data_IF_544641273592
#
_entry.id   IF_544641273592
#
_cell.length_a   1.000
_cell.length_b   1.000
_cell.length_c   1.000
_cell.angle_alpha   90.00
_cell.angle_beta   90.00
_cell.angle_gamma   90.00
#
_symmetry.space_group_name_H-M   'P 1'
#
loop_
_entity.id
_entity.type
_entity.pdbx_description
1 polymer ?
#
# COMPACT_ATOMS: atom_id res chain seq x y z
N UNK A 1 11.79 -10.17 -40.30
CA UNK A 1 13.55 -9.51 -40.86
C UNK A 1 14.44 -10.52 -39.92
N UNK A 2 14.19 -10.63 -38.81
CA UNK A 2 15.14 -11.71 -37.85
C UNK A 2 14.81 -13.11 -38.34
N UNK A 3 13.65 -13.67 -38.76
CA UNK A 3 13.15 -15.07 -38.57
C UNK A 3 13.02 -15.31 -40.30
N UNK A 4 13.66 -14.29 -40.92
CA UNK A 4 14.16 -14.20 -42.61
C UNK A 4 15.59 -14.69 -42.66
N UNK A 5 15.98 -13.72 -41.79
CA UNK A 5 17.91 -14.11 -41.59
C UNK A 5 17.80 -14.95 -41.17
N UNK A 6 17.30 -15.95 -40.36
CA UNK A 6 17.20 -16.97 -39.68
C UNK A 6 16.79 -18.69 -40.30
N UNK A 7 16.26 -18.28 -42.17
CA UNK A 7 15.71 -19.06 -42.83
C UNK A 7 14.85 -19.78 -42.45
N UNK A 8 13.63 -18.68 -41.58
CA UNK A 8 12.37 -19.31 -41.04
C UNK A 8 11.21 -18.78 -42.17
N UNK A 9 10.16 -19.06 -42.07
CA UNK A 9 9.19 -18.48 -42.77
C UNK A 9 8.52 -17.66 -42.05
N UNK A 10 8.36 -16.38 -42.86
CA UNK A 10 8.07 -14.97 -41.34
C UNK A 10 6.28 -14.89 -41.70
N UNK A 11 6.17 -14.72 -40.63
CA UNK A 11 4.64 -14.34 -40.27
C UNK A 11 4.22 -13.52 -41.37
N UNK A 12 4.39 -12.21 -41.63
CA UNK A 12 4.61 -11.27 -42.75
C UNK A 12 5.11 -11.51 -43.90
N UNK A 13 4.02 -10.62 -45.00
CA UNK A 13 5.22 -10.83 -46.55
C UNK A 13 6.02 -9.67 -45.82
N UNK A 14 6.88 -9.29 -47.12
CA UNK A 14 7.71 -8.35 -47.06
C UNK A 14 6.78 -6.98 -47.75
N UNK A 15 5.95 -7.64 -48.67
CA UNK A 15 4.86 -6.48 -48.90
C UNK A 15 3.98 -5.50 -47.66
N UNK A 16 3.59 -6.81 -47.02
CA UNK A 16 2.72 -6.64 -45.80
C UNK A 16 3.43 -4.96 -45.19
N UNK A 17 4.81 -5.74 -44.56
CA UNK A 17 5.89 -5.15 -43.86
C UNK A 17 5.84 -3.35 -44.38
N UNK A 18 6.14 -3.39 -45.89
CA UNK A 18 6.21 -2.19 -46.46
C UNK A 18 5.31 -1.13 -46.32
N UNK A 19 3.14 -1.66 -46.67
CA UNK A 19 2.29 -1.41 -46.46
C UNK A 19 1.92 -0.84 -44.92
N UNK A 20 2.45 -1.66 -44.21
CA UNK A 20 2.57 -1.23 -42.71
C UNK A 20 3.60 0.10 -42.31
N UNK A 21 4.76 -0.04 -42.90
CA UNK A 21 5.92 0.86 -42.37
C UNK A 21 5.26 2.54 -43.52
N UNK A 22 4.64 2.06 -44.12
CA UNK A 22 4.09 3.09 -45.38
C UNK A 22 2.40 3.90 -44.91
N UNK A 23 2.00 3.50 -44.37
CA UNK A 23 0.70 3.51 -43.57
C UNK A 23 -0.41 3.60 -44.87
N UNK A 24 -0.46 2.92 -45.49
CA UNK A 24 -0.97 2.41 -46.70
C UNK A 24 -2.30 2.54 -46.34
N UNK A 25 -2.88 1.16 -45.24
CA UNK A 25 -4.41 1.14 -44.51
C UNK A 25 -3.79 0.30 -43.17
N UNK A 26 -4.03 1.39 -42.42
CA UNK A 26 -3.72 0.88 -40.92
C UNK A 26 -4.64 0.34 -40.52
N UNK A 27 -5.88 0.02 -41.01
CA UNK A 27 -6.58 -1.27 -40.19
C UNK A 27 -6.29 -2.84 -41.33
N UNK A 28 -5.82 -2.78 -42.41
CA UNK A 28 -5.55 -3.78 -43.15
C UNK A 28 -4.08 -4.10 -43.00
N UNK A 29 -3.12 -3.14 -42.33
CA UNK A 29 -1.60 -3.63 -41.98
C UNK A 29 -1.55 -2.49 -41.41
N UNK A 30 -1.69 -3.07 -39.78
CA UNK A 30 -1.47 -2.38 -38.09
C UNK A 30 -0.26 -2.09 -38.22
N UNK A 31 0.17 -0.76 -37.66
CA UNK A 31 1.34 -0.88 -36.99
C UNK A 31 0.89 0.53 -35.76
N UNK A 32 0.74 -0.25 -35.07
CA UNK A 32 0.25 0.29 -33.09
C UNK A 32 1.62 0.45 -32.60
N UNK A 33 1.82 2.04 -32.39
CA UNK A 33 2.60 2.77 -31.46
C UNK A 33 1.93 2.97 -30.07
N UNK A 34 2.32 2.06 -29.20
CA UNK A 34 1.95 2.13 -27.74
C UNK A 34 2.29 3.13 -27.04
N UNK A 35 3.32 4.30 -27.29
CA UNK A 35 4.35 4.91 -27.02
C UNK A 35 4.21 6.12 -27.47
N UNK A 36 2.79 6.37 -28.51
CA UNK A 36 2.54 7.65 -29.20
C UNK A 36 1.66 8.13 -28.67
N UNK A 37 1.47 9.53 -29.03
CA UNK A 37 0.76 10.57 -28.03
C UNK A 37 -1.11 10.34 -28.12
N UNK A 38 -1.40 9.40 -28.82
CA UNK A 38 -2.96 8.77 -29.20
C UNK A 38 -3.28 7.92 -27.66
N UNK A 39 -2.11 7.02 -27.16
CA UNK A 39 -2.38 6.28 -25.54
C UNK A 39 -1.60 7.07 -24.79
N UNK A 40 -0.71 8.18 -25.05
CA UNK A 40 -0.16 8.39 -23.57
C UNK A 40 0.29 10.11 -23.11
N UNK A 41 -0.31 10.98 -22.64
CA UNK A 41 0.44 12.05 -22.39
C UNK A 41 1.29 12.21 -22.29
N UNK A 42 2.15 13.59 -22.61
CA UNK A 42 3.22 13.48 -22.53
C UNK A 42 4.04 13.90 -20.91
N UNK A 43 3.05 14.29 -20.07
CA UNK A 43 3.67 14.11 -18.58
C UNK A 43 2.25 13.53 -18.00
N UNK A 44 2.94 13.20 -16.78
CA UNK A 44 2.11 12.34 -15.39
C UNK A 44 1.34 13.37 -14.50
N UNK A 45 0.14 14.33 -14.50
CA UNK A 45 -0.36 15.09 -13.44
C UNK A 45 -0.05 14.65 -12.07
N UNK A 46 0.53 15.13 -11.51
CA UNK A 46 0.58 15.43 -9.70
C UNK A 46 0.37 16.75 -9.42
N UNK A 47 -0.47 16.58 -8.04
CA UNK A 47 -1.17 18.06 -7.47
C UNK A 47 -0.74 17.58 -5.98
N UNK A 48 0.32 18.30 -5.19
CA UNK A 48 0.28 18.25 -3.66
C UNK A 48 0.34 19.90 -3.31
N UNK A 49 -0.71 20.09 -1.83
CA UNK A 49 -0.71 20.65 -1.40
C UNK A 49 -0.72 20.40 0.19
N UNK A 50 -0.25 21.02 0.63
CA UNK A 50 0.27 20.80 2.37
C UNK A 50 -0.24 21.66 3.42
N UNK A 51 -1.15 21.87 4.44
CA UNK A 51 -1.19 22.78 5.17
C UNK A 51 -0.30 22.54 6.97
N UNK A 52 0.45 23.70 6.85
CA UNK A 52 0.94 22.73 8.94
C UNK A 52 0.41 24.59 9.76
N UNK A 53 0.06 24.15 10.96
CA UNK A 53 -0.26 24.79 11.78
C UNK A 53 0.16 24.02 13.52
N UNK A 54 1.40 24.79 13.64
CA UNK A 54 2.04 24.98 15.06
C UNK A 54 1.97 25.91 15.60
N UNK A 55 1.42 26.13 16.90
CA UNK A 55 1.50 26.89 18.37
C UNK A 55 1.07 26.52 19.43
N UNK A 56 1.18 27.21 20.27
CA UNK A 56 0.78 26.60 21.84
C UNK A 56 1.15 28.53 22.65
N UNK A 57 1.08 27.99 24.15
CA UNK A 57 1.64 28.45 25.69
C UNK A 57 2.22 27.74 26.29
N UNK A 58 2.49 27.87 27.48
CA UNK A 58 2.82 27.15 28.56
C UNK A 58 2.18 26.14 28.95
N UNK A 59 0.59 26.40 28.94
CA UNK A 59 -0.63 25.38 28.93
C UNK A 59 -0.69 24.45 27.86
N UNK A 60 -0.72 24.75 26.94
CA UNK A 60 -1.29 23.56 25.81
C UNK A 60 -0.34 24.00 24.15
N UNK A 61 0.46 22.80 23.91
CA UNK A 61 1.10 23.03 22.57
C UNK A 61 0.05 22.43 21.61
N UNK A 62 0.05 22.53 20.21
CA UNK A 62 -0.40 21.85 19.26
C UNK A 62 0.33 22.25 17.87
N UNK A 63 0.00 21.13 17.51
CA UNK A 63 0.58 20.72 15.78
C UNK A 63 -0.64 19.80 14.78
N UNK A 64 -0.57 21.06 13.94
CA UNK A 64 -2.03 20.19 12.46
C UNK A 64 -1.24 20.24 11.49
N UNK A 65 -1.08 18.89 10.68
CA UNK A 65 -0.92 19.10 9.15
C UNK A 65 -1.85 18.68 9.21
N UNK A 66 -2.69 19.22 7.62
CA UNK A 66 -3.65 18.73 6.50
C UNK A 66 -2.68 18.78 5.07
N UNK A 67 -2.80 17.51 4.73
CA UNK A 67 -2.35 17.20 2.99
C UNK A 67 -3.05 16.48 2.11
N UNK A 68 -3.28 17.16 0.93
CA UNK A 68 -4.04 16.58 -0.19
C UNK A 68 -2.82 16.46 -1.46
N UNK A 69 -3.14 14.99 -1.84
CA UNK A 69 -2.28 14.47 -3.34
C UNK A 69 -3.11 14.27 -4.09
N UNK A 70 -3.20 14.38 -5.32
CA UNK A 70 -3.64 14.05 -6.58
C UNK A 70 -2.93 13.72 -7.12
N UNK A 71 -2.90 12.22 -8.49
CA UNK A 71 -2.37 11.67 -9.30
C UNK A 71 -3.13 11.43 -10.34
N UNK A 72 -3.12 11.51 -11.42
CA UNK A 72 -3.69 10.87 -12.77
C UNK A 72 -2.95 9.82 -13.49
N UNK A 73 -3.61 9.05 -14.19
CA UNK A 73 -2.79 8.12 -15.54
C UNK A 73 -1.94 8.85 -16.41
N UNK A 74 -0.98 8.42 -17.10
CA UNK A 74 -0.13 8.43 -18.20
C UNK A 74 -0.77 8.30 -19.35
N UNK A 75 -1.56 6.93 -19.09
CA UNK A 75 -2.40 6.72 -20.34
C UNK A 75 -3.86 7.90 -20.76
N UNK A 76 -4.26 7.96 -21.60
CA UNK A 76 -5.33 9.18 -21.88
C UNK A 76 -6.18 8.95 -22.93
N UNK A 77 -6.63 7.19 -22.62
CA UNK A 77 -8.18 7.11 -23.00
C UNK A 77 -8.45 6.01 -22.41
N UNK A 78 -10.20 6.06 -22.89
CA UNK A 78 -11.14 5.38 -21.78
C UNK A 78 -10.77 5.69 -20.09
N UNK A 79 -11.25 4.66 -19.50
CA UNK A 79 -10.83 4.51 -18.37
C UNK A 79 -9.94 5.14 -17.55
N UNK A 80 -8.91 4.73 -18.25
CA UNK A 80 -7.73 5.57 -17.79
C UNK A 80 -7.34 7.09 -17.89
N UNK A 81 -8.24 7.62 -18.93
CA UNK A 81 -8.06 9.12 -18.95
C UNK A 81 -8.90 9.44 -17.41
N UNK A 82 -9.72 8.45 -16.98
CA UNK A 82 -10.69 9.21 -15.89
C UNK A 82 -9.50 8.60 -14.35
N UNK A 83 -8.70 8.13 -14.98
CA UNK A 83 -7.88 7.01 -13.57
C UNK A 83 -7.50 8.28 -12.90
N UNK A 84 -7.62 8.19 -11.63
CA UNK A 84 -7.04 8.86 -10.46
C UNK A 84 -6.79 8.18 -8.89
N UNK A 85 -5.52 9.08 -8.36
CA UNK A 85 -5.57 8.64 -6.84
C UNK A 85 -5.61 10.09 -6.19
N UNK A 86 -6.57 9.82 -5.14
CA UNK A 86 -6.53 10.72 -4.64
C UNK A 86 -6.25 10.49 -2.98
N UNK A 87 -5.31 11.75 -2.44
CA UNK A 87 -5.24 10.84 -1.00
C UNK A 87 -5.00 12.36 0.01
N UNK A 88 -5.77 11.92 1.09
CA UNK A 88 -5.85 12.91 1.85
C UNK A 88 -5.59 12.77 3.86
N UNK A 89 -4.83 13.84 3.51
CA UNK A 89 -4.17 13.09 5.37
C UNK A 89 -4.09 14.24 5.92
N UNK A 90 -4.63 14.02 7.52
CA UNK A 90 -4.63 14.99 8.37
C UNK A 90 -3.82 14.02 9.61
N UNK A 91 -2.74 15.05 10.52
CA UNK A 91 -2.28 14.60 11.67
C UNK A 91 -2.37 15.82 12.76
N UNK A 92 -3.02 15.68 13.55
CA UNK A 92 -2.72 16.52 14.90
C UNK A 92 -2.42 16.02 16.31
N UNK A 93 -1.45 16.75 16.99
CA UNK A 93 -0.90 16.82 18.16
C UNK A 93 -1.39 17.51 19.10
N UNK A 94 -1.72 17.15 20.32
CA UNK A 94 -1.84 18.13 20.91
C UNK A 94 -1.39 17.58 22.25
N UNK A 95 -0.69 18.79 23.01
CA UNK A 95 -0.02 18.31 24.53
C UNK A 95 -1.12 19.16 25.34
N UNK A 96 -1.14 19.42 26.41
CA UNK A 96 -1.76 19.76 27.57
C UNK A 96 -1.61 19.47 28.96
N UNK A 97 -1.12 20.73 29.44
CA UNK A 97 -0.58 20.58 31.02
C UNK A 97 -1.48 20.79 31.70
N UNK A 98 -2.45 20.34 32.30
CA UNK A 98 -3.27 20.54 33.12
C UNK A 98 -3.21 21.43 34.72
N UNK A 99 -1.73 21.27 35.19
CA UNK A 99 -0.94 21.80 35.92
C UNK A 99 0.31 21.52 36.11
N UNK A 100 0.91 21.70 36.91
CA UNK A 100 2.72 21.26 36.83
C UNK A 100 3.08 19.44 37.48
N UNK A 101 1.68 18.96 37.64
CA UNK A 101 2.13 17.64 37.71
C UNK A 101 1.87 16.84 37.05
N UNK A 102 0.53 17.07 35.76
CA UNK A 102 0.03 16.24 34.81
C UNK A 102 -0.23 17.43 33.46
N UNK A 103 0.76 16.08 32.29
CA UNK A 103 0.41 16.62 31.12
C UNK A 103 -0.37 15.50 30.90
N UNK A 104 -1.45 15.52 29.64
CA UNK A 104 -2.00 14.84 29.05
C UNK A 104 -1.85 15.15 27.06
N UNK A 105 -1.60 14.23 26.30
CA UNK A 105 -1.31 14.16 25.15
C UNK A 105 -2.12 13.79 24.06
N UNK A 106 -2.42 13.99 23.18
CA UNK A 106 -3.31 13.33 21.66
C UNK A 106 -2.27 13.78 20.43
N UNK A 107 -2.46 12.66 20.36
CA UNK A 107 -1.77 12.07 18.89
C UNK A 107 -2.99 11.60 18.24
N UNK A 108 -3.59 12.62 16.68
CA UNK A 108 -4.91 11.60 16.04
C UNK A 108 -3.93 11.99 14.88
N UNK A 109 -4.05 11.00 14.20
CA UNK A 109 -3.80 11.04 12.40
C UNK A 109 -4.52 10.09 11.76
N UNK A 110 -5.35 10.52 10.67
CA UNK A 110 -6.22 9.82 9.65
C UNK A 110 -5.98 10.22 8.03
N UNK A 111 -5.83 8.67 7.35
CA UNK A 111 -5.07 8.88 5.73
C UNK A 111 -6.64 8.25 5.11
N UNK A 112 -7.09 8.87 3.83
CA UNK A 112 -8.22 8.83 3.22
C UNK A 112 -7.49 8.40 1.60
N UNK A 113 -7.39 7.31 1.12
CA UNK A 113 -7.16 7.09 -0.16
C UNK A 113 -8.33 6.56 -0.96
N UNK A 114 -8.56 7.29 -2.29
CA UNK A 114 -9.43 6.84 -3.23
C UNK A 114 -8.64 6.63 -4.39
N UNK A 115 -9.06 5.68 -5.38
CA UNK A 115 -8.52 5.24 -6.40
C UNK A 115 -9.82 4.69 -7.05
N UNK A 116 -9.63 5.28 -8.56
CA UNK A 116 -10.79 5.10 -8.99
C UNK A 116 -10.06 4.82 -10.91
N UNK A 117 -10.19 3.86 -11.52
CA UNK A 117 -9.41 3.46 -12.81
C UNK A 117 -9.85 2.38 -13.51
N UNK A 118 -9.37 1.71 -14.66
CA UNK A 118 -9.70 1.03 -15.37
C UNK A 118 -10.03 -0.50 -14.50
N UNK A 119 -10.44 -1.47 -14.58
CA UNK A 119 -10.82 -2.83 -14.30
C UNK A 119 -9.51 -3.58 -15.27
N UNK A 120 -8.54 -3.90 -14.25
CA UNK A 120 -7.38 -4.34 -15.18
C UNK A 120 -7.84 -5.90 -14.62
N UNK A 121 -8.39 -6.65 -15.46
CA UNK A 121 -9.00 -8.35 -15.24
C UNK A 121 -7.27 -8.99 -14.88
N UNK A 122 -6.31 -8.87 -15.88
CA UNK A 122 -5.28 -9.54 -16.30
C UNK A 122 -3.65 -8.74 -16.40
N UNK A 123 -3.33 -7.84 -15.23
CA UNK A 123 -2.48 -6.90 -15.79
C UNK A 123 -2.59 -5.04 -15.49
N UNK A 124 -1.83 -4.81 -17.12
CA UNK A 124 -2.31 -3.00 -17.32
C UNK A 124 -1.83 -3.12 -18.19
N UNK A 125 -1.83 -1.92 -18.42
CA UNK A 125 -1.86 -0.82 -20.23
C UNK A 125 0.14 -1.34 -21.01
N UNK A 126 0.47 -1.73 -19.60
CA UNK A 126 2.11 -1.91 -20.78
C UNK A 126 2.13 -3.64 -20.71
N UNK A 127 1.28 -4.26 -19.53
CA UNK A 127 1.59 -5.60 -20.34
C UNK A 127 0.50 -5.81 -21.82
N UNK A 128 -0.45 -5.21 -21.78
CA UNK A 128 -0.96 -5.30 -23.29
C UNK A 128 0.05 -5.30 -24.22
N UNK A 129 0.87 -4.01 -24.22
CA UNK A 129 1.46 -3.60 -25.23
C UNK A 129 2.83 -4.32 -25.05
N UNK A 130 3.25 -4.93 -24.28
CA UNK A 130 4.18 -6.12 -25.04
C UNK A 130 3.28 -7.99 -25.08
N UNK A 131 2.32 -8.30 -24.93
CA UNK A 131 1.69 -9.38 -24.98
C UNK A 131 1.00 -9.18 -26.81
N UNK A 132 0.53 -8.13 -26.86
CA UNK A 132 -0.24 -8.02 -28.09
C UNK A 132 1.45 -7.29 -29.68
N UNK A 133 1.33 -8.29 -30.04
CA UNK A 133 2.06 -7.61 -31.12
C UNK A 133 1.50 -6.29 -32.21
N UNK A 134 1.65 -5.36 -32.36
CA UNK A 134 1.88 -4.38 -33.03
C UNK A 134 0.81 -4.61 -34.23
N UNK A 135 1.19 -5.16 -35.28
CA UNK A 135 0.78 -5.76 -36.38
C UNK A 135 0.15 -7.27 -36.59
N UNK A 136 -0.39 -7.51 -35.43
CA UNK A 136 -1.12 -8.64 -35.13
C UNK A 136 -2.89 -8.67 -35.68
N UNK A 137 -3.22 -7.83 -35.46
CA UNK A 137 -4.66 -7.39 -36.08
C UNK A 137 -5.09 -5.81 -35.84
N UNK A 138 -5.92 -4.95 -36.51
CA UNK A 138 -6.16 -3.73 -36.41
C UNK A 138 -6.96 -3.90 -34.67
N UNK A 139 -6.49 -3.15 -33.72
CA UNK A 139 -6.98 -2.38 -32.35
C UNK A 139 -8.94 -1.91 -32.66
N UNK A 140 -8.81 -0.86 -33.82
CA UNK A 140 -10.20 -0.66 -34.22
C UNK A 140 -11.08 -1.04 -35.63
N UNK A 141 -11.61 -1.64 -36.05
CA UNK A 141 -12.20 -1.62 -37.03
C UNK A 141 -13.56 -0.75 -37.62
N UNK A 142 -13.56 0.53 -38.39
CA UNK A 142 -14.44 1.17 -38.76
C UNK A 142 -15.40 0.92 -39.16
N UNK A 143 -16.69 1.05 -38.78
CA UNK A 143 -18.27 0.63 -38.91
C UNK A 143 -18.58 1.22 -40.26
N UNK A 144 -18.16 1.99 -40.88
CA UNK A 144 -18.46 2.45 -42.13
C UNK A 144 -17.72 1.90 -43.30
N UNK A 145 -16.56 1.20 -43.38
CA UNK A 145 -16.01 0.38 -44.07
C UNK A 145 -16.53 -1.27 -43.84
N UNK A 146 -17.63 -1.05 -43.45
CA UNK A 146 -18.26 -2.67 -42.90
C UNK A 146 -19.16 -3.58 -44.56
N UNK A 147 -19.14 -4.06 -44.96
CA UNK A 147 -19.48 -4.75 -45.59
C UNK A 147 -21.69 -5.18 -45.37
N UNK A 148 -22.12 -4.19 -45.39
CA UNK A 148 -23.83 -3.95 -45.17
C UNK A 148 -24.81 -5.29 -45.83
N UNK A 149 -24.05 -5.73 -46.93
CA UNK A 149 -24.00 -6.85 -47.81
C UNK A 149 -24.31 -8.15 -47.13
N UNK A 150 -23.35 -8.15 -46.32
CA UNK A 150 -22.90 -9.85 -45.90
C UNK A 150 -23.75 -9.50 -44.66
N UNK A 151 -24.37 -10.49 -44.61
CA UNK A 151 -26.02 -10.87 -43.38
C UNK A 151 -24.85 -11.33 -42.05
N UNK A 152 -23.93 -11.21 -41.93
CA UNK A 152 -22.62 -12.00 -41.01
C UNK A 152 -22.61 -10.65 -40.07
N UNK A 153 -22.21 -9.67 -41.24
CA UNK A 153 -21.36 -8.55 -41.11
C UNK A 153 -22.44 -7.72 -40.08
N UNK A 154 -23.46 -7.75 -40.92
CA UNK A 154 -24.20 -6.57 -40.53
C UNK A 154 -25.26 -7.52 -39.62
N UNK A 155 -25.55 -8.73 -38.82
CA UNK A 155 -25.67 -9.05 -37.62
C UNK A 155 -24.72 -8.80 -36.40
N UNK A 156 -24.03 -9.46 -36.86
CA UNK A 156 -22.49 -8.22 -35.71
C UNK A 156 -22.27 -6.98 -35.23
N UNK A 157 -22.65 -5.88 -36.26
CA UNK A 157 -22.77 -4.74 -36.17
C UNK A 157 -24.35 -4.44 -35.19
N UNK A 158 -25.20 -5.13 -35.74
CA UNK A 158 -26.93 -4.33 -35.32
C UNK A 158 -26.32 -5.10 -33.47
N UNK A 159 -25.91 -6.23 -33.63
CA UNK A 159 -25.94 -6.51 -31.87
C UNK A 159 -24.94 -6.23 -31.20
N UNK A 160 -23.47 -5.64 -31.79
CA UNK A 160 -22.73 -4.55 -31.10
C UNK A 160 -23.30 -2.78 -30.44
N UNK A 161 -24.01 -2.39 -31.51
CA UNK A 161 -25.36 -1.28 -31.25
C UNK A 161 -25.72 -1.48 -30.12
N UNK A 162 -26.61 -2.71 -30.63
CA UNK A 162 -27.64 -2.72 -29.46
C UNK A 162 -27.11 -3.17 -28.22
N UNK A 163 -25.97 -3.93 -27.84
CA UNK A 163 -25.28 -3.83 -26.57
C UNK A 163 -24.31 -2.84 -25.90
N UNK A 164 -24.52 -1.81 -27.12
CA UNK A 164 -23.16 -0.41 -26.74
C UNK A 164 -21.96 -0.45 -26.66
N UNK A 165 -21.55 -1.61 -27.65
CA UNK A 165 -20.54 -2.20 -27.61
C UNK A 165 -19.63 -1.77 -28.53
N UNK A 166 -19.98 -0.83 -29.44
CA UNK A 166 -19.85 0.01 -30.91
C UNK A 166 -18.94 1.60 -29.65
N UNK A 167 -17.39 1.70 -30.10
CA UNK A 167 -16.77 2.64 -29.27
C UNK A 167 -16.49 4.19 -30.26
N UNK A 168 -17.35 5.04 -30.08
CA UNK A 168 -17.76 5.97 -29.84
C UNK A 168 -18.91 6.49 -31.27
N UNK A 169 -19.57 5.04 -31.04
CA UNK A 169 -20.27 4.61 -32.20
C UNK A 169 -19.77 4.74 -33.76
N UNK A 170 -18.31 4.55 -33.86
CA UNK A 170 -17.24 4.46 -35.06
C UNK A 170 -16.92 3.35 -35.50
N UNK A 171 -16.41 2.54 -33.83
CA UNK A 171 -15.68 1.15 -34.07
C UNK A 171 -15.68 0.20 -33.21
N UNK A 172 -15.91 -1.25 -34.23
CA UNK A 172 -15.80 -2.06 -33.52
C UNK A 172 -14.11 -2.40 -33.11
N UNK A 173 -14.56 -3.43 -31.74
CA UNK A 173 -13.12 -3.78 -31.12
C UNK A 173 -12.65 -4.79 -32.05
N UNK A 174 -11.03 -4.92 -32.42
CA UNK A 174 -10.83 -5.72 -33.38
C UNK A 174 -9.93 -6.91 -32.46
N UNK A 175 -10.36 -8.01 -32.95
CA UNK A 175 -9.03 -9.21 -32.73
C UNK A 175 -8.60 -10.49 -33.62
N UNK A 176 -7.84 -11.08 -32.80
CA UNK A 176 -7.66 -12.53 -33.84
C UNK A 176 -7.19 -13.68 -33.00
N UNK A 177 -7.75 -15.26 -33.22
CA UNK A 177 -7.59 -16.08 -32.43
C UNK A 177 -6.34 -17.04 -33.11
N UNK A 178 -5.14 -16.26 -32.84
CA UNK A 178 -3.58 -17.19 -33.03
C UNK A 178 -4.22 -18.10 -32.13
N UNK A 179 -4.71 -18.97 -31.25
CA UNK A 179 -4.50 -19.98 -30.88
C UNK A 179 -4.14 -19.53 -29.14
N UNK A 180 -4.15 -18.49 -29.16
CA UNK A 180 -3.69 -17.74 -27.65
C UNK A 180 -4.70 -16.79 -26.85
N UNK A 181 -5.40 -16.86 -26.19
CA UNK A 181 -6.27 -16.76 -25.48
C UNK A 181 -5.69 -14.93 -25.04
N UNK A 182 -4.54 -14.81 -24.93
CA UNK A 182 -3.82 -13.40 -24.99
C UNK A 182 -3.81 -12.70 -25.95
N UNK A 183 -4.23 -13.02 -27.09
CA UNK A 183 -4.69 -12.27 -28.15
C UNK A 183 -5.99 -11.91 -28.64
N UNK A 184 -7.29 -12.27 -27.41
CA UNK A 184 -8.61 -11.83 -27.67
C UNK A 184 -8.68 -10.69 -26.75
N UNK A 185 -7.65 -9.82 -26.07
CA UNK A 185 -7.38 -8.86 -25.43
C UNK A 185 -6.65 -7.82 -26.29
N UNK A 186 -7.76 -6.68 -26.46
CA UNK A 186 -7.51 -5.25 -27.24
C UNK A 186 -7.26 -4.26 -26.23
N UNK A 187 -6.41 -3.40 -25.85
CA UNK A 187 -6.31 -2.24 -25.05
C UNK A 187 -7.26 -1.27 -25.31
N UNK A 188 -7.81 -0.63 -26.58
CA UNK A 188 -9.17 -0.35 -26.27
C UNK A 188 -10.37 -0.74 -25.85
N UNK A 189 -10.52 -1.99 -26.36
CA UNK A 189 -11.61 -2.81 -25.47
C UNK A 189 -11.29 -2.80 -23.83
N UNK A 190 -10.41 -2.97 -23.57
CA UNK A 190 -10.38 -2.92 -22.05
C UNK A 190 -10.25 -2.02 -21.58
N UNK A 191 -9.71 -0.61 -22.14
CA UNK A 191 -10.25 0.88 -21.52
C UNK A 191 -10.81 1.55 -21.72
N UNK A 192 -12.38 0.93 -22.82
CA UNK A 192 -13.51 1.43 -23.09
C UNK A 192 -14.30 0.84 -22.43
N UNK A 193 -14.49 -0.46 -22.77
CA UNK A 193 -15.73 -1.43 -22.39
C UNK A 193 -15.55 -2.03 -21.10
N UNK A 194 -14.53 -2.85 -20.74
CA UNK A 194 -14.05 -3.86 -19.71
C UNK A 194 -14.36 -3.29 -18.59
N UNK A 195 -14.59 -2.08 -17.92
CA UNK A 195 -15.59 -1.81 -17.01
C UNK A 195 -14.36 -1.24 -15.83
N UNK A 196 -14.62 -0.94 -14.44
CA UNK A 196 -13.43 -0.11 -13.78
C UNK A 196 -13.48 -0.57 -12.29
N UNK A 197 -12.55 -0.34 -11.83
CA UNK A 197 -12.40 -0.45 -10.36
C UNK A 197 -12.30 0.59 -9.21
N UNK A 198 -13.18 0.91 -8.12
CA UNK A 198 -13.22 2.03 -7.25
C UNK A 198 -11.92 1.25 -5.85
N UNK A 199 -11.23 1.92 -5.42
CA UNK A 199 -10.53 1.24 -4.45
C UNK A 199 -10.79 2.56 -3.18
N UNK A 200 -11.22 1.81 -2.22
CA UNK A 200 -11.14 2.86 -1.00
C UNK A 200 -10.28 2.22 0.03
N UNK A 201 -9.37 3.04 0.74
CA UNK A 201 -8.81 2.52 2.07
C UNK A 201 -8.65 4.05 2.86
N UNK A 202 -8.70 3.60 4.09
CA UNK A 202 -8.80 4.55 5.05
C UNK A 202 -8.37 4.28 6.32
N UNK A 203 -7.02 4.98 6.92
CA UNK A 203 -6.27 4.52 8.53
C UNK A 203 -6.52 5.66 9.33
N UNK A 204 -6.95 5.26 10.22
CA UNK A 204 -6.81 5.94 11.47
C UNK A 204 -6.12 5.69 12.31
N UNK A 205 -5.34 6.71 12.85
CA UNK A 205 -4.22 6.25 14.12
C UNK A 205 -4.71 7.30 15.57
N UNK A 206 -5.10 6.91 16.46
CA UNK A 206 -5.51 7.52 17.78
C UNK A 206 -4.02 7.30 19.37
N UNK A 207 -3.67 8.35 19.52
CA UNK A 207 -3.06 7.82 20.67
C UNK A 207 -3.22 8.69 21.96
N UNK A 208 -3.56 8.50 22.76
CA UNK A 208 -4.14 9.40 24.24
C UNK A 208 -3.27 8.52 25.17
N UNK A 209 -2.37 9.85 25.98
CA UNK A 209 -1.18 9.60 26.99
C UNK A 209 -1.18 10.95 28.26
N UNK A 210 -1.52 10.17 29.38
CA UNK A 210 -1.16 10.97 30.43
C UNK A 210 0.20 10.67 31.29
N UNK A 211 0.94 11.54 31.61
CA UNK A 211 1.85 11.93 32.10
C UNK A 211 1.49 12.71 33.71
N UNK A 212 2.10 11.66 34.83
CA UNK A 212 1.80 12.32 36.07
C UNK A 212 2.99 12.25 36.99
N UNK A 213 3.76 13.47 37.00
CA UNK A 213 4.66 13.54 37.87
C UNK A 213 4.05 13.78 39.55
N UNK A 214 4.78 12.88 40.21
CA UNK A 214 4.36 12.19 41.59
C UNK A 214 5.54 12.72 42.83
N UNK A 215 6.44 13.94 42.12
CA UNK A 215 7.32 14.26 43.03
C UNK A 215 6.64 14.85 44.02
N UNK A 216 5.32 15.32 44.14
CA UNK A 216 4.44 15.95 45.71
C UNK A 216 4.83 15.08 47.00
N UNK A 217 4.54 13.39 45.90
CA UNK A 217 4.77 12.27 47.53
C UNK A 217 6.16 11.77 47.56
N UNK A 218 6.72 11.53 46.56
CA UNK A 218 8.45 11.63 46.88
C UNK A 218 9.01 11.93 45.25
N UNK A 219 10.33 12.48 45.63
CA UNK A 219 10.94 13.38 44.54
C UNK A 219 11.56 11.96 43.24
N UNK A 220 11.58 12.41 41.95
CA UNK A 220 11.44 10.98 40.89
C UNK A 220 10.61 10.22 40.86
N UNK A 221 9.57 9.96 41.32
CA UNK A 221 8.48 9.01 41.24
C UNK A 221 7.44 9.68 39.48
N UNK A 222 6.95 9.22 39.13
CA UNK A 222 6.31 9.64 37.94
C UNK A 222 5.28 8.59 37.24
N UNK A 223 4.27 8.13 36.78
CA UNK A 223 3.85 7.64 36.11
C UNK A 223 3.45 8.20 34.44
N UNK A 224 2.85 7.50 33.63
CA UNK A 224 2.57 7.20 32.35
C UNK A 224 1.86 6.30 32.30
N UNK A 225 0.99 6.49 31.09
CA UNK A 225 0.02 5.75 30.89
C UNK A 225 -0.19 5.91 29.45
N UNK A 226 -0.35 5.38 28.03
CA UNK A 226 -0.64 5.50 26.44
C UNK A 226 -1.56 4.46 26.54
N UNK A 227 -2.93 5.00 25.90
CA UNK A 227 -4.03 4.26 25.21
C UNK A 227 -3.59 4.38 23.31
N UNK A 228 -3.76 3.68 22.94
CA UNK A 228 -3.16 4.04 21.30
C UNK A 228 -4.36 3.19 20.85
N UNK A 229 -4.59 3.66 19.57
CA UNK A 229 -5.74 2.46 18.61
C UNK A 229 -5.26 2.72 17.01
N UNK A 230 -4.83 1.45 16.20
CA UNK A 230 -5.07 1.81 14.88
C UNK A 230 -5.73 0.97 13.85
N UNK A 231 -6.83 1.80 13.21
CA UNK A 231 -7.80 1.05 11.95
C UNK A 231 -7.64 0.85 10.55
N UNK A 232 -7.28 -0.02 9.98
CA UNK A 232 -7.27 0.29 8.91
C UNK A 232 -8.54 -0.93 7.86
N UNK A 233 -9.01 -0.19 7.13
CA UNK A 233 -10.46 -0.66 6.46
C UNK A 233 -10.10 -0.20 4.98
N UNK A 234 -10.45 -1.30 4.31
CA UNK A 234 -9.96 -1.39 2.66
C UNK A 234 -10.91 -1.87 2.03
N UNK A 235 -11.34 -1.49 0.56
CA UNK A 235 -12.59 -2.32 0.02
C UNK A 235 -12.36 -1.79 -1.40
N UNK A 236 -12.46 -2.27 -2.39
CA UNK A 236 -12.55 -2.57 -3.78
C UNK A 236 -13.74 -2.69 -4.73
N UNK A 237 -14.41 -1.89 -4.87
CA UNK A 237 -15.85 -2.23 -6.05
C UNK A 237 -14.94 -1.90 -7.24
N UNK A 238 -15.77 -3.17 -7.93
CA UNK A 238 -15.28 -3.51 -9.84
C UNK A 238 -16.54 -3.90 -10.60
N UNK A 239 -16.41 -2.86 -11.32
CA UNK A 239 -17.79 -3.47 -12.79
C UNK A 239 -17.05 -4.18 -13.65
N UNK A 240 -17.73 -5.39 -13.54
CA UNK A 240 -16.59 -6.32 -14.56
C UNK A 240 -17.87 -6.61 -15.90
N UNK A 241 -17.16 -5.78 -16.76
CA UNK A 241 -17.79 -6.12 -17.95
C UNK A 241 -17.10 -7.05 -19.02
N UNK A 242 -17.26 -7.98 -20.03
CA UNK A 242 -16.85 -8.46 -21.07
C UNK A 242 -17.25 -7.64 -22.61
N UNK A 243 -16.94 -7.89 -22.90
CA UNK A 243 -16.75 -7.75 -24.91
C UNK A 243 -16.59 -8.10 -25.58
N UNK A 244 -17.18 -8.37 -26.89
CA UNK A 244 -16.91 -8.91 -27.98
C UNK A 244 -15.66 -8.24 -28.85
N UNK A 245 -14.58 -9.31 -29.34
CA UNK A 245 -14.11 -8.80 -30.10
C UNK A 245 -13.99 -9.54 -32.08
N UNK A 246 -13.71 -8.90 -32.80
CA UNK A 246 -14.38 -8.90 -33.82
C UNK A 246 -12.74 -9.31 -35.06
N UNK A 247 -13.13 -10.60 -35.67
CA UNK A 247 -11.98 -10.57 -37.00
C UNK A 247 -12.14 -9.85 -38.22
N UNK A 248 -11.57 -9.16 -38.75
CA UNK A 248 -11.80 -8.88 -40.01
C UNK A 248 -11.21 -9.18 -41.07
N UNK A 249 -11.75 -9.60 -42.11
CA UNK A 249 -11.44 -10.19 -43.42
C UNK A 249 -11.45 -8.92 -44.75
N UNK A 250 -10.51 -8.99 -45.10
CA UNK A 250 -10.53 -7.40 -46.08
C UNK A 250 -11.01 -8.15 -47.72
N UNK A 251 -11.91 -7.20 -48.45
CA UNK A 251 -12.41 -7.59 -49.75
C UNK A 251 -11.08 -6.80 -50.47
N UNK A 252 -11.33 -7.01 -51.86
CA UNK A 252 -10.01 -6.68 -52.46
C UNK A 252 -10.82 -4.78 -53.07
N UNK A 253 -11.82 -3.93 -52.54
CA UNK A 253 -12.50 -3.14 -52.46
C UNK A 253 -12.00 -2.19 -51.77
N UNK A 254 -11.59 -2.92 -50.79
CA UNK A 254 -11.33 -2.34 -49.48
C UNK A 254 -12.58 -1.97 -48.83
N UNK A 255 -13.50 -2.79 -48.37
CA UNK A 255 -14.58 -3.15 -47.40
C UNK A 255 -14.04 -4.17 -46.42
N UNK A 256 -14.59 -3.99 -45.39
CA UNK A 256 -14.79 -5.58 -44.36
C UNK A 256 -15.73 -5.94 -44.23
N UNK A 257 -15.64 -7.50 -44.01
CA UNK A 257 -16.52 -8.48 -43.69
C UNK A 257 -15.94 -8.82 -42.44
N UNK A 258 -17.04 -9.20 -40.87
CA UNK A 258 -16.69 -9.80 -40.34
C UNK A 258 -16.33 -11.98 -40.30
N UNK A 259 -15.23 -11.73 -39.80
CA UNK A 259 -14.62 -13.17 -40.56
C UNK A 259 -14.92 -14.28 -39.34
N UNK A 260 -14.89 -13.54 -38.11
CA UNK A 260 -15.40 -14.76 -36.72
C UNK A 260 -15.42 -13.13 -35.56
N UNK A 261 -16.36 -13.70 -34.12
CA UNK A 261 -16.32 -12.89 -33.39
C UNK A 261 -16.15 -14.13 -31.77
N UNK A 262 -15.37 -13.00 -31.36
CA UNK A 262 -14.55 -13.71 -29.71
C UNK A 262 -15.12 -13.05 -28.86
N UNK A 263 -15.55 -13.94 -27.43
CA UNK A 263 -16.31 -13.32 -26.73
C UNK A 263 -17.37 -13.36 -26.56
N UNK A 264 -17.91 -12.63 -25.64
CA UNK A 264 -19.44 -12.12 -25.89
C UNK A 264 -19.59 -10.47 -25.35
N UNK A 265 -20.54 -9.48 -25.79
CA UNK A 265 -21.06 -8.04 -25.04
C UNK A 265 -21.48 -8.29 -23.80
N UNK A 266 -21.32 -8.23 -22.57
CA UNK A 266 -21.79 -8.31 -21.55
C UNK A 266 -21.36 -6.66 -20.24
N UNK A 267 -22.70 -6.15 -20.56
CA UNK A 267 -22.13 -4.69 -19.69
C UNK A 267 -23.18 -4.35 -18.35
N UNK A 268 -23.82 -5.59 -18.06
CA UNK A 268 -25.23 -5.30 -17.45
C UNK A 268 -24.47 -6.33 -16.20
N UNK A 269 -22.74 -6.31 -16.29
CA UNK A 269 -21.86 -7.17 -15.53
C UNK A 269 -22.02 -6.89 -13.78
N UNK A 270 -22.37 -7.59 -13.21
CA UNK A 270 -22.31 -7.21 -11.38
C UNK A 270 -21.55 -6.48 -11.19
N UNK A 271 -21.65 -5.23 -10.13
CA UNK A 271 -20.68 -4.79 -9.38
C UNK A 271 -20.64 -5.62 -7.97
N UNK A 272 -19.05 -6.07 -8.03
CA UNK A 272 -18.64 -6.72 -7.11
C UNK A 272 -17.89 -6.14 -5.78
N UNK A 273 -17.83 -6.49 -4.52
CA UNK A 273 -16.69 -6.01 -3.79
C UNK A 273 -15.86 -7.09 -3.68
N UNK A 274 -14.48 -6.86 -4.47
CA UNK A 274 -13.35 -7.73 -3.46
C UNK A 274 -12.58 -6.70 -2.86
N UNK A 275 -11.53 -7.70 -2.31
CA UNK A 275 -10.64 -7.14 -1.87
C UNK A 275 -11.00 -6.27 -0.24
N UNK A 276 -11.76 -6.68 -0.04
CA UNK A 276 -11.99 -6.12 1.68
C UNK A 276 -11.09 -6.85 2.52
N UNK A 277 -10.12 -5.65 3.31
CA UNK A 277 -9.59 -6.15 4.26
C UNK A 277 -9.94 -5.07 5.51
N UNK A 278 -9.76 -4.93 6.42
CA UNK A 278 -9.61 -4.65 7.70
C UNK A 278 -8.49 -5.01 8.88
N UNK A 279 -7.90 -3.98 9.69
CA UNK A 279 -7.64 -4.84 10.82
C UNK A 279 -7.83 -3.70 11.69
N UNK A 280 -7.57 -4.17 12.83
CA UNK A 280 -7.66 -2.82 14.61
C UNK A 280 -6.73 -3.57 15.21
N UNK A 281 -6.07 -2.52 15.88
CA UNK A 281 -5.19 -2.93 16.73
C UNK A 281 -5.37 -1.91 17.72
N UNK A 282 -5.11 -2.26 19.45
CA UNK A 282 -5.93 -1.53 20.71
C UNK A 282 -4.18 -1.77 20.99
N UNK A 283 -3.46 -1.05 21.70
CA UNK A 283 -2.53 -0.66 22.90
C UNK A 283 -2.84 -0.07 24.04
N UNK A 284 -2.63 -0.87 25.32
CA UNK A 284 -2.84 0.23 26.89
C UNK A 284 -1.31 -0.27 27.24
N UNK A 285 -0.52 0.77 27.12
CA UNK A 285 0.68 0.92 28.27
C UNK A 285 1.26 1.53 29.17
N UNK A 286 1.32 0.80 30.31
CA UNK A 286 1.86 1.45 31.43
C UNK A 286 3.05 2.07 31.97
N UNK A 287 3.62 2.89 32.44
CA UNK A 287 4.96 2.43 33.23
C UNK A 287 4.80 3.53 34.58
N UNK A 288 5.32 2.48 35.46
CA UNK A 288 5.49 3.97 36.72
C UNK A 288 6.97 3.64 36.99
N UNK A 289 7.91 4.69 36.64
CA UNK A 289 8.91 5.25 37.16
C UNK A 289 9.62 5.71 38.11
N UNK A 290 10.84 5.63 38.92
CA UNK A 290 11.16 6.39 40.00
C UNK A 290 12.83 6.41 39.31
N UNK A 291 13.18 7.54 39.60
CA UNK A 291 14.22 7.85 39.48
C UNK A 291 15.14 9.22 40.71
N UNK A 292 16.35 8.90 41.21
CA UNK A 292 16.65 9.22 42.30
C UNK A 292 18.06 9.35 42.57
N UNK A 293 18.94 10.05 43.31
CA UNK A 293 19.96 10.18 43.59
C UNK A 293 20.05 10.60 45.12
N UNK A 294 20.18 9.48 45.93
CA UNK A 294 20.81 9.62 47.45
C UNK A 294 21.91 9.92 47.84
N UNK A 295 22.05 11.36 48.63
CA UNK A 295 22.93 11.43 49.26
C UNK A 295 24.27 11.91 48.48
N UNK A 296 24.00 11.96 46.80
CA UNK A 296 24.89 12.13 46.11
C UNK A 296 26.39 11.12 45.15
N UNK A 297 25.48 9.91 46.03
CA UNK A 297 26.54 8.49 45.74
C UNK A 297 25.31 7.32 45.49
N UNK A 298 24.56 7.32 45.60
CA UNK A 298 23.34 6.78 45.45
C UNK A 298 22.70 6.26 44.26
N UNK A 299 22.41 6.56 42.98
CA UNK A 299 21.80 6.83 42.15
C UNK A 299 20.95 5.31 41.91
N UNK A 300 19.83 5.36 41.78
CA UNK A 300 18.55 4.04 41.87
C UNK A 300 17.15 5.12 40.53
N UNK A 301 17.18 4.14 39.65
CA UNK A 301 16.71 3.98 38.81
C UNK A 301 15.40 2.60 38.53
N UNK A 302 14.35 2.83 38.48
CA UNK A 302 13.63 1.51 38.76
C UNK A 302 12.16 1.79 37.61
N UNK A 303 11.84 0.84 36.88
CA UNK A 303 10.71 1.06 36.07
C UNK A 303 9.36 -0.35 35.97
N UNK A 304 8.46 -0.03 36.59
CA UNK A 304 7.53 -0.68 36.26
C UNK A 304 6.47 -0.84 35.15
N UNK A 305 6.41 -1.73 34.51
CA UNK A 305 5.38 -1.51 33.16
C UNK A 305 4.75 -2.80 33.56
N UNK A 306 3.18 -2.62 32.22
CA UNK A 306 2.36 -3.34 31.63
C UNK A 306 2.01 -2.91 30.61
N UNK A 307 1.95 -3.85 29.44
CA UNK A 307 1.56 -3.08 27.88
C UNK A 307 0.30 -4.65 27.88
N UNK A 308 -0.47 -3.91 26.96
CA UNK A 308 -1.71 -4.49 26.68
C UNK A 308 -2.29 -4.58 25.17
N UNK A 309 -1.87 -5.99 24.66
CA UNK A 309 -2.37 -5.85 23.01
C UNK A 309 -3.48 -6.57 22.67
N UNK A 310 -4.18 -6.17 21.74
CA UNK A 310 -4.92 -6.65 20.70
C UNK A 310 -4.88 -6.16 19.32
N UNK A 311 -5.12 -6.96 18.65
CA UNK A 311 -4.62 -7.14 17.12
C UNK A 311 -5.93 -8.27 16.58
N UNK A 312 -6.60 -7.82 15.81
CA UNK A 312 -7.11 -8.29 14.71
C UNK A 312 -7.53 -7.83 12.91
N UNK A 313 -7.58 -8.78 12.61
CA UNK A 313 -8.11 -8.42 11.27
C UNK A 313 -9.01 -9.08 10.19
N UNK A 314 -9.01 -8.75 9.06
CA UNK A 314 -9.81 -9.60 8.63
C UNK A 314 -9.37 -11.09 8.13
N UNK A 315 -10.51 -12.18 8.26
CA UNK A 315 -9.95 -13.50 7.85
C UNK A 315 -9.98 -14.23 8.97
N UNK A 316 -8.88 -13.68 10.01
CA UNK A 316 -8.81 -13.93 11.36
C UNK A 316 -9.67 -14.39 12.37
N UNK A 317 -9.88 -15.69 12.77
CA UNK A 317 -10.99 -15.99 13.23
C UNK A 317 -10.87 -15.58 14.33
N UNK A 318 -9.55 -15.63 15.50
CA UNK A 318 -9.70 -14.97 16.49
C UNK A 318 -8.55 -14.01 16.88
N UNK A 319 -8.87 -13.44 17.64
CA UNK A 319 -7.83 -12.12 17.72
C UNK A 319 -6.71 -12.19 18.52
N UNK A 320 -5.23 -11.81 18.06
CA UNK A 320 -4.51 -11.83 18.73
C UNK A 320 -4.60 -11.05 20.07
N UNK A 321 -3.86 -11.16 21.12
CA UNK A 321 -4.28 -11.33 22.55
C UNK A 321 -2.41 -11.36 23.44
N UNK A 322 -2.09 -10.31 23.93
CA UNK A 322 -1.01 -10.58 24.81
C UNK A 322 -1.04 -9.30 25.47
N UNK A 323 -0.46 -9.75 27.25
CA UNK A 323 -0.75 -9.03 28.16
C UNK A 323 0.83 -9.07 28.72
N UNK A 324 1.16 -8.50 29.17
CA UNK A 324 2.90 -8.17 29.77
C UNK A 324 3.13 -7.25 31.12
N UNK A 325 4.08 -7.92 31.61
CA UNK A 325 3.85 -7.20 32.96
C UNK A 325 5.85 -7.02 32.83
N UNK A 326 6.40 -6.17 33.21
CA UNK A 326 8.04 -6.00 32.94
C UNK A 326 8.51 -4.85 33.99
N UNK A 327 9.61 -5.46 34.39
CA UNK A 327 10.12 -4.34 35.91
C UNK A 327 11.58 -4.21 35.42
N UNK A 328 12.73 -3.15 35.72
CA UNK A 328 13.53 -2.99 35.38
C UNK A 328 13.84 -2.34 36.59
N UNK A 329 15.50 -1.92 37.47
CA UNK A 329 16.20 -1.93 38.53
C UNK A 329 17.64 -1.94 38.30
N UNK A 330 17.84 -0.17 37.78
CA UNK A 330 19.46 -0.02 38.04
C UNK A 330 19.87 0.60 39.21
N UNK A 331 20.65 0.14 39.84
CA UNK A 331 21.36 0.68 40.66
C UNK A 331 23.24 0.95 40.72
N UNK A 332 23.51 2.46 41.16
CA UNK A 332 24.63 2.75 40.38
C UNK A 332 25.31 3.55 41.78
N UNK A 333 25.85 2.93 42.38
CA UNK A 333 26.81 3.25 43.76
C UNK A 333 28.50 4.25 43.42
N UNK A 334 28.21 5.64 43.86
CA UNK A 334 29.49 6.21 43.71
C UNK A 334 29.89 6.18 42.20
N UNK A 335 29.39 6.69 41.14
CA UNK A 335 29.64 6.20 39.99
C UNK A 335 30.60 5.20 39.92
N UNK A 336 30.67 4.07 40.21
CA UNK A 336 31.91 3.15 40.01
C UNK A 336 30.91 1.81 39.89
N UNK A 337 29.97 1.52 40.62
CA UNK A 337 29.55 0.14 40.76
C UNK A 337 28.34 0.13 40.22
N UNK A 338 28.13 -0.39 39.26
CA UNK A 338 26.36 -0.39 38.99
C UNK A 338 25.72 -1.85 38.63
N UNK A 339 24.34 -2.12 38.94
CA UNK A 339 23.99 -3.19 39.36
C UNK A 339 22.88 -2.85 38.59
N UNK A 340 22.16 -4.30 37.60
CA UNK A 340 21.03 -3.99 36.87
C UNK A 340 20.42 -5.17 36.74
N UNK A 341 19.02 -5.23 36.69
CA UNK A 341 17.81 -6.32 36.97
C UNK A 341 16.78 -6.09 36.21
N UNK A 342 16.80 -7.34 35.29
CA UNK A 342 15.45 -7.08 34.53
C UNK A 342 14.57 -8.22 34.45
N UNK A 343 13.60 -8.29 34.44
CA UNK A 343 12.80 -9.40 34.52
C UNK A 343 11.03 -9.33 33.98
N UNK A 344 10.27 -9.55 33.01
CA UNK A 344 9.45 -9.65 31.90
C UNK A 344 8.13 -11.07 32.31
N UNK A 345 7.20 -10.74 32.43
CA UNK A 345 5.72 -12.04 32.61
C UNK A 345 5.11 -11.83 31.21
N UNK A 346 5.39 -12.57 30.39
CA UNK A 346 4.56 -12.38 29.00
C UNK A 346 3.60 -12.95 28.79
N UNK A 347 2.46 -12.77 28.82
CA UNK A 347 1.24 -13.67 28.52
C UNK A 347 0.89 -13.35 26.99
N UNK A 348 0.68 -14.28 26.05
CA UNK A 348 0.04 -14.53 24.65
C UNK A 348 -0.94 -15.19 24.33
N UNK A 349 -2.08 -15.35 23.66
CA UNK A 349 -3.04 -15.95 22.97
C UNK A 349 -2.26 -16.96 21.79
N UNK A 350 -1.29 -16.92 21.21
CA UNK A 350 -1.14 -17.72 20.85
C UNK A 350 -0.76 -19.19 21.26
N UNK A 351 -0.55 -19.06 22.34
CA UNK A 351 0.42 -20.16 23.18
C UNK A 351 -1.19 -20.58 23.99
N UNK A 352 -1.25 -22.52 23.80
CA UNK A 352 -2.24 -23.01 24.65
C UNK A 352 -2.40 -22.67 25.75
N UNK A 353 -3.55 -23.06 26.33
CA UNK A 353 -4.02 -22.03 27.63
C UNK A 353 -3.43 -22.81 28.97
N UNK A 354 -2.32 -24.02 28.73
CA UNK A 354 -1.62 -24.14 29.72
C UNK A 354 -0.34 -23.44 30.04
N UNK A 355 0.31 -23.01 28.90
CA UNK A 355 1.31 -22.84 28.23
C UNK A 355 1.79 -21.07 27.70
N UNK A 356 0.12 -20.17 28.27
CA UNK A 356 0.52 -19.25 27.41
C UNK A 356 1.36 -17.91 28.15
N UNK A 357 1.66 -18.60 29.51
CA UNK A 357 2.80 -17.18 30.47
C UNK A 357 4.33 -17.96 30.29
N UNK A 358 4.95 -16.78 29.89
CA UNK A 358 6.71 -16.89 30.06
C UNK A 358 7.20 -16.23 30.42
N UNK A 359 8.18 -16.53 31.65
CA UNK A 359 9.20 -15.49 32.45
C UNK A 359 10.27 -15.31 31.86
N UNK A 360 10.43 -14.17 31.40
CA UNK A 360 11.99 -13.75 31.04
C UNK A 360 12.85 -12.81 32.10
N UNK A 361 14.20 -13.29 32.66
CA UNK A 361 14.71 -12.20 33.56
C UNK A 361 16.16 -11.87 32.57
N UNK A 362 16.79 -11.31 33.21
CA UNK A 362 18.25 -10.82 33.00
C UNK A 362 18.69 -9.94 34.41
N UNK A 363 19.96 -10.06 34.52
CA UNK A 363 20.62 -9.04 35.12
C UNK A 363 22.49 -8.45 34.63
N UNK A 364 22.66 -7.85 35.35
CA UNK A 364 24.43 -7.42 35.24
C UNK A 364 25.18 -6.83 36.31
N UNK A 365 25.97 -6.82 36.39
CA UNK A 365 26.77 -6.02 37.26
C UNK A 365 28.42 -5.24 35.83
N UNK A 366 28.40 -3.88 36.51
CA UNK A 366 29.50 -3.21 35.96
C UNK A 366 30.07 -2.16 36.80
N UNK A 367 31.65 -2.45 36.68
CA UNK A 367 32.36 -1.51 37.66
C UNK A 367 33.48 -1.08 36.96
N UNK A 368 33.04 0.90 36.86
CA UNK A 368 34.14 1.60 36.16
C UNK A 368 35.26 1.59 36.91
N UNK A 369 36.38 0.70 36.54
CA UNK A 369 37.76 0.56 37.12
C UNK A 369 38.74 2.10 37.11
N UNK A 370 38.18 2.82 36.19
CA UNK A 370 39.13 4.13 35.74
C UNK A 370 39.06 5.20 37.09
N UNK A 371 37.66 5.02 37.44
CA UNK A 371 37.04 6.01 38.70
C UNK A 371 37.89 5.34 40.31
N UNK A 372 38.52 4.64 40.08
CA UNK A 372 38.96 3.89 41.07
C UNK A 372 40.61 4.71 41.68
N UNK A 373 40.76 5.07 42.92
CA UNK A 373 41.48 6.09 43.09
C UNK A 373 43.21 5.55 42.85
N UNK A 374 43.22 4.91 42.66
CA UNK A 374 44.80 3.99 41.84
C UNK A 374 45.12 4.18 40.32
N UNK A 375 43.39 4.52 39.60
CA UNK A 375 43.69 4.39 37.87
C UNK A 375 42.69 6.17 37.92
N UNK A 376 42.57 6.99 39.07
CA UNK A 376 42.07 8.22 38.61
C UNK A 376 43.14 8.90 38.14
N UNK A 377 43.27 9.81 37.38
CA UNK A 377 44.22 10.53 36.60
C UNK A 377 45.26 10.02 35.75
N UNK A 378 45.40 8.44 35.65
CA UNK A 378 46.14 8.29 34.99
C UNK A 378 46.28 8.36 33.65
N UNK A 379 47.12 8.87 32.85
CA UNK A 379 47.08 9.63 31.39
C UNK A 379 47.17 8.88 30.41
N UNK A 380 47.66 7.60 30.66
CA UNK A 380 47.54 6.24 29.47
C UNK A 380 45.49 5.67 29.11
N UNK A 381 44.88 6.05 30.53
CA UNK A 381 43.75 5.17 30.53
C UNK A 381 42.49 6.48 31.03
N UNK A 382 42.12 7.04 29.92
CA UNK A 382 40.89 7.60 30.37
C UNK A 382 39.37 6.75 30.89
N UNK A 383 39.24 5.57 30.42
CA UNK A 383 37.89 5.19 30.98
C UNK A 383 38.25 3.76 30.79
N UNK A 384 37.51 2.84 31.84
CA UNK A 384 38.26 1.40 31.81
C UNK A 384 36.79 1.07 32.52
N UNK A 385 35.79 0.35 32.07
CA UNK A 385 34.37 -0.76 32.41
C UNK A 385 34.49 -2.04 32.18
N UNK A 386 34.71 -3.05 33.36
CA UNK A 386 34.55 -4.11 33.58
C UNK A 386 32.43 -4.53 33.83
N UNK A 387 31.79 -5.54 32.99
CA UNK A 387 30.90 -5.79 32.72
C UNK A 387 30.52 -6.99 32.80
N UNK A 388 29.47 -7.78 33.28
CA UNK A 388 28.90 -9.36 33.28
C UNK A 388 27.75 -8.91 33.39
N UNK A 389 27.26 -9.74 32.49
CA UNK A 389 25.67 -10.19 32.15
C UNK A 389 25.34 -11.50 32.29
N UNK A 390 23.76 -11.81 32.10
CA UNK A 390 23.74 -13.07 32.49
C UNK A 390 21.92 -12.51 31.82
N UNK A 391 20.95 -13.74 30.90
CA UNK A 391 20.04 -13.38 30.50
C UNK A 391 19.14 -13.93 30.02
N UNK A 392 18.42 -14.52 30.33
CA UNK A 392 17.17 -15.35 29.81
C UNK A 392 16.08 -15.33 28.89
N UNK A 393 15.81 -15.27 27.82
CA UNK A 393 14.42 -15.18 26.89
C UNK A 393 13.58 -16.72 26.88
N UNK A 394 12.49 -15.91 26.59
CA UNK A 394 11.16 -16.73 25.50
C UNK A 394 10.52 -16.02 24.56
N UNK A 395 10.63 -17.00 23.91
CA UNK A 395 9.42 -16.61 22.60
C UNK A 395 8.54 -17.35 22.63
N UNK A 396 7.39 -16.59 22.04
CA UNK A 396 6.46 -17.30 21.27
C UNK A 396 5.93 -17.42 19.74
N UNK A 397 6.84 -17.29 19.29
CA UNK A 397 7.54 -17.55 17.55
C UNK A 397 8.27 -19.19 18.15
N UNK A 398 6.93 -20.04 17.17
CA UNK A 398 7.39 -21.11 16.65
C UNK A 398 8.00 -21.23 15.15
#
# INVERSE_FOLDING_TARGET
>A
EALRNDGGNPMYSYQDIENARAGVDPVKYPDQDYYSSEFLRGFKPQNRVSAEFIGGSRVAQYYLNAGFYNTKSIVSMGESDKQRTNRFNVRGNVDVNINKYIKVSLDAAAIFNSYHGPNWKNGNFWRLSTENPVNSYPFLIPVDRLDMEDEYTKTALEDAELQRSVIGGKYLVGGNNNNNPNYLRNPYGDLYLGGYANTMDRMAHINVGIDVDFSWLTEGLSFKTYFGTDNYNKYTTTQNNSYASYEPAFGDDGTIRIANIYGSNDFVGSQTMTDTGFYRRLGWNNALSYDRTFSGRHQLSAVLMSTMHHYKESGATHAEKSVNFGGRVNYAFADKYVAEYSGAYIGSTFLSRGNRWGYAQGGGLGWIVSEEEFLRGSRWLNYLKIKVSYANTKSDSG
#
